data_IF_801451532699
#
_entry.id   IF_801451532699
#
_cell.length_a   1.000
_cell.length_b   1.000
_cell.length_c   1.000
_cell.angle_alpha   90.00
_cell.angle_beta   90.00
_cell.angle_gamma   90.00
#
_symmetry.space_group_name_H-M   'P 1'
#
loop_
_entity.id
_entity.type
_entity.pdbx_description
1 polymer ?
#
# COMPACT_ATOMS: atom_id res chain seq x y z
N UNK A 1 -15.25 -11.38 8.71
CA UNK A 1 -13.94 -9.99 8.60
C UNK A 1 -12.90 -10.71 9.05
N UNK A 2 -11.94 -10.97 7.53
CA UNK A 2 -10.86 -11.43 7.52
C UNK A 2 -9.38 -10.15 7.60
N UNK A 3 -8.26 -10.20 8.48
CA UNK A 3 -7.29 -9.10 8.87
C UNK A 3 -6.35 -10.17 7.75
N UNK A 4 -5.49 -9.04 6.82
CA UNK A 4 -4.73 -9.94 5.70
C UNK A 4 -3.16 -8.99 5.76
N UNK A 5 -2.08 -9.72 6.12
CA UNK A 5 -0.86 -8.95 6.05
C UNK A 5 -0.28 -9.46 4.79
N UNK A 6 -0.35 -8.34 3.98
CA UNK A 6 0.00 -8.78 2.50
C UNK A 6 1.92 -8.99 2.53
N UNK A 7 2.59 -9.35 1.81
CA UNK A 7 3.95 -9.81 1.81
C UNK A 7 4.78 -8.34 2.23
N UNK A 8 5.94 -8.21 2.33
CA UNK A 8 6.92 -7.22 3.57
C UNK A 8 5.88 -6.57 4.10
N UNK A 9 4.82 -7.04 4.78
CA UNK A 9 4.25 -6.07 5.59
C UNK A 9 3.61 -7.60 7.08
N UNK A 10 3.89 -6.52 8.61
CA UNK A 10 3.35 -6.82 9.57
C UNK A 10 4.36 -8.68 9.74
N UNK A 11 3.39 -9.56 9.93
CA UNK A 11 3.91 -10.79 10.17
C UNK A 11 5.56 -11.87 9.14
N UNK A 12 4.66 -11.19 7.35
CA UNK A 12 5.62 -11.54 6.67
C UNK A 12 6.93 -10.86 6.34
N UNK A 13 6.69 -10.02 7.20
CA UNK A 13 8.46 -9.24 7.01
C UNK A 13 9.42 -10.40 6.56
N UNK A 14 10.55 -10.22 6.01
CA UNK A 14 11.30 -11.18 6.05
C UNK A 14 12.31 -10.66 7.01
N UNK A 15 12.86 -12.14 7.83
CA UNK A 15 13.61 -11.92 8.58
C UNK A 15 15.00 -11.86 8.28
N UNK A 16 15.31 -11.18 7.38
CA UNK A 16 16.86 -10.58 7.02
C UNK A 16 17.53 -9.45 7.56
N UNK A 17 18.73 -9.53 7.34
CA UNK A 17 19.54 -8.61 8.25
C UNK A 17 19.14 -6.61 7.82
N UNK A 18 18.85 -7.17 6.34
CA UNK A 18 17.82 -5.75 5.75
C UNK A 18 16.79 -6.48 4.89
N UNK A 19 15.29 -6.25 5.24
CA UNK A 19 14.17 -6.18 4.64
C UNK A 19 14.01 -6.35 3.07
N UNK A 20 14.66 -5.29 2.78
CA UNK A 20 14.59 -4.30 1.68
C UNK A 20 15.40 -5.20 0.43
N UNK A 21 16.25 -5.95 0.91
CA UNK A 21 17.22 -6.97 -0.26
C UNK A 21 16.07 -7.65 -0.93
N UNK A 22 15.30 -8.23 -0.36
CA UNK A 22 13.66 -9.40 -1.11
C UNK A 22 13.31 -8.30 -1.45
N UNK A 23 12.76 -7.30 -1.51
CA UNK A 23 11.86 -6.11 -2.48
C UNK A 23 13.28 -5.59 -3.80
N UNK A 24 14.48 -5.43 -3.24
CA UNK A 24 15.28 -5.06 -4.46
C UNK A 24 15.82 -6.48 -5.40
N UNK A 25 15.81 -7.70 -5.00
CA UNK A 25 15.25 -9.08 -5.92
C UNK A 25 14.45 -8.83 -6.28
N UNK A 26 13.48 -9.02 -5.98
CA UNK A 26 11.70 -8.29 -6.91
C UNK A 26 11.63 -7.93 -7.80
N UNK A 27 12.20 -6.49 -7.49
CA UNK A 27 12.67 -5.59 -8.37
C UNK A 27 13.50 -6.07 -9.78
N UNK A 28 15.18 -6.12 -9.26
CA UNK A 28 15.65 -6.56 -10.68
C UNK A 28 15.85 -8.35 -11.38
N UNK A 29 13.95 -8.84 -11.08
CA UNK A 29 13.63 -9.88 -11.50
C UNK A 29 12.51 -9.09 -12.43
N UNK A 30 12.57 -7.81 -12.40
CA UNK A 30 11.18 -7.05 -13.67
C UNK A 30 9.81 -6.95 -12.77
N UNK A 31 9.49 -7.65 -11.84
CA UNK A 31 8.69 -7.47 -10.74
C UNK A 31 8.25 -6.02 -10.19
N UNK A 32 7.36 -5.91 -9.82
CA UNK A 32 6.86 -4.55 -8.64
C UNK A 32 6.84 -5.13 -7.18
N UNK A 33 7.40 -4.82 -6.44
CA UNK A 33 6.84 -5.27 -4.46
C UNK A 33 5.58 -4.73 -4.41
N UNK A 34 4.79 -3.25 -4.96
CA UNK A 34 3.79 -2.75 -4.97
C UNK A 34 2.77 -3.98 -5.40
N UNK A 35 3.18 -4.72 -6.93
CA UNK A 35 2.42 -4.90 -7.44
C UNK A 35 2.49 -6.45 -7.09
N UNK A 36 2.82 -7.28 -6.20
CA UNK A 36 2.90 -8.20 -5.77
C UNK A 36 1.91 -7.89 -4.34
N UNK A 37 1.82 -7.08 -3.39
CA UNK A 37 1.46 -6.96 -2.54
C UNK A 37 -0.31 -6.53 -3.03
N UNK A 38 -0.68 -6.04 -3.83
CA UNK A 38 -1.99 -5.38 -4.55
C UNK A 38 -2.52 -7.08 -4.99
N UNK A 39 -1.62 -7.61 -5.47
CA UNK A 39 -2.11 -9.06 -6.12
C UNK A 39 -2.54 -9.84 -5.28
N UNK A 40 -1.97 -9.77 -3.93
CA UNK A 40 -2.84 -10.80 -3.00
C UNK A 40 -3.77 -10.23 -2.30
N UNK A 41 -4.38 -8.80 -2.74
CA UNK A 41 -5.44 -8.13 -1.67
C UNK A 41 -5.95 -8.50 -2.52
N UNK A 42 -5.74 -8.46 -3.61
CA UNK A 42 -7.16 -8.45 -4.86
C UNK A 42 -7.61 -10.20 -4.87
N UNK A 43 -6.75 -11.55 -4.95
CA UNK A 43 -6.73 -12.62 -4.20
C UNK A 43 -7.49 -13.09 -3.54
N UNK A 44 -6.83 -12.47 -2.43
CA UNK A 44 -7.55 -12.76 -1.19
C UNK A 44 -9.29 -12.28 -0.68
N UNK A 45 -9.44 -10.79 -1.46
CA UNK A 45 -10.58 -10.53 -1.67
C UNK A 45 -11.57 -11.46 -2.43
N UNK A 46 -11.46 -11.63 -3.15
CA UNK A 46 -11.87 -12.54 -4.64
C UNK A 46 -12.10 -13.97 -3.48
N UNK A 47 -11.33 -14.38 -2.87
CA UNK A 47 -11.64 -15.70 -2.36
C UNK A 47 -12.59 -15.58 -1.31
N UNK A 48 -12.82 -14.59 -0.51
CA UNK A 48 -13.59 -14.21 0.74
C UNK A 48 -14.76 -13.65 -0.03
N UNK A 49 -14.58 -13.13 -1.11
CA UNK A 49 -16.00 -13.17 -2.18
C UNK A 49 -16.78 -14.13 -1.90
N UNK A 50 -16.53 -15.04 -3.28
CA UNK A 50 -16.59 -16.14 -3.14
C UNK A 50 -16.97 -17.22 -1.46
N UNK A 51 -16.25 -16.92 -0.78
CA UNK A 51 -16.66 -18.19 -0.06
C UNK A 51 -17.47 -17.36 1.14
N UNK A 52 -17.95 -16.42 0.97
CA UNK A 52 -18.73 -15.90 2.07
C UNK A 52 -20.24 -15.43 0.90
N UNK A 53 -20.20 -15.50 -0.04
CA UNK A 53 -21.12 -15.23 -1.02
C UNK A 53 -21.44 -13.76 -1.21
N UNK A 54 -20.68 -13.18 -0.89
CA UNK A 54 -20.66 -11.51 -1.16
C UNK A 54 -20.48 -11.52 -2.57
N UNK A 55 -20.84 -9.81 -2.98
CA UNK A 55 -20.81 -9.65 -4.55
C UNK A 55 -19.48 -8.37 -4.08
N UNK A 56 -19.35 -7.79 -3.38
CA UNK A 56 -18.53 -6.94 -3.20
C UNK A 56 -18.08 -6.36 -1.27
N UNK A 57 -17.27 -6.23 -1.18
CA UNK A 57 -16.43 -6.01 -0.04
C UNK A 57 -16.12 -4.79 0.46
N UNK A 58 -16.16 -4.58 1.73
CA UNK A 58 -14.96 -3.06 2.24
C UNK A 58 -13.72 -3.88 2.82
N UNK A 59 -12.23 -2.52 2.41
CA UNK A 59 -11.50 -2.94 3.05
C UNK A 59 -11.22 -1.44 4.00
N UNK A 60 -10.70 -1.98 4.83
CA UNK A 60 -10.15 -0.92 6.36
C UNK A 60 -8.54 -1.00 5.92
N UNK A 61 -7.99 0.12 6.05
CA UNK A 61 -6.40 0.02 6.07
C UNK A 61 -5.59 1.19 7.03
N UNK A 62 -5.00 0.97 7.87
CA UNK A 62 -4.24 1.57 8.63
C UNK A 62 -2.96 2.25 8.40
N UNK A 63 -2.29 3.23 7.85
CA UNK A 63 -0.98 3.60 7.37
C UNK A 63 -1.37 3.92 5.67
N UNK A 64 -0.15 4.66 5.62
CA UNK A 64 0.20 5.43 4.13
C UNK A 64 0.49 4.37 2.94
N UNK A 65 1.27 3.04 3.48
CA UNK A 65 1.30 1.79 2.89
C UNK A 65 0.30 1.42 2.61
N UNK A 66 -0.58 0.67 3.34
CA UNK A 66 -1.68 -0.15 2.91
C UNK A 66 -2.67 0.61 2.23
N UNK A 67 -2.86 2.22 2.30
CA UNK A 67 -3.54 2.64 1.98
C UNK A 67 -3.18 2.95 0.12
N UNK A 68 -2.13 2.88 -0.05
CA UNK A 68 -1.71 2.69 -1.51
C UNK A 68 -2.02 1.63 -2.11
N UNK A 69 -1.61 0.47 -1.04
CA UNK A 69 -2.22 -1.05 -1.91
C UNK A 69 -3.16 -0.89 -2.01
N UNK A 70 -4.09 -0.56 -1.26
CA UNK A 70 -5.88 -0.50 -1.34
C UNK A 70 -6.55 -0.19 -2.52
N UNK A 71 -5.75 1.37 -2.66
CA UNK A 71 -6.54 2.29 -3.83
C UNK A 71 -6.36 1.37 -5.39
N UNK A 72 -4.93 1.32 -5.14
CA UNK A 72 -4.16 0.49 -6.78
C UNK A 72 -5.17 -0.13 -6.68
N UNK A 73 -5.39 -1.34 -5.80
CA UNK A 73 -6.23 -2.44 -5.85
C UNK A 73 -7.79 -2.29 -6.31
N UNK A 74 -8.63 -1.06 -5.64
CA UNK A 74 -9.64 -0.73 -5.52
C UNK A 74 -9.37 -0.45 -7.43
N UNK A 75 -8.92 0.74 -7.80
CA UNK A 75 -8.48 1.10 -8.98
C UNK A 75 -8.35 -0.40 -10.28
N UNK A 76 -7.90 -1.10 -9.96
CA UNK A 76 -7.97 -2.29 -11.20
C UNK A 76 -9.12 -3.11 -10.54
N UNK A 77 -9.60 -3.34 -9.70
CA UNK A 77 -10.82 -4.40 -9.70
C UNK A 77 -12.03 -3.42 -8.90
N UNK A 78 -12.73 -2.02 -9.66
CA UNK A 78 -13.60 -1.25 -9.11
C UNK A 78 -14.77 -1.60 -8.66
N UNK A 79 -15.08 -2.95 -9.43
CA UNK A 79 -16.37 -3.62 -8.99
C UNK A 79 -16.15 -4.35 -7.54
N UNK A 80 -15.13 -5.01 -7.24
CA UNK A 80 -15.08 -6.01 -6.31
C UNK A 80 -15.12 -5.70 -4.47
N UNK A 81 -14.59 -4.08 -4.51
CA UNK A 81 -14.91 -3.33 -3.48
C UNK A 81 -16.18 -2.41 -3.35
N UNK A 82 -16.56 -2.22 -2.36
CA UNK A 82 -18.06 -1.16 -1.88
C UNK A 82 -16.79 0.15 -1.25
N UNK A 83 -16.53 -0.38 -0.42
CA UNK A 83 -16.04 0.33 0.41
C UNK A 83 -14.04 0.45 0.25
N UNK A 84 -13.40 1.78 0.04
CA UNK A 84 -12.06 1.46 0.76
C UNK A 84 -11.95 2.72 1.93
N UNK A 85 -12.09 2.47 3.08
CA UNK A 85 -11.66 2.96 4.58
C UNK A 85 -9.73 3.30 4.79
N UNK A 86 -9.45 4.48 4.45
CA UNK A 86 -8.28 4.21 4.84
C UNK A 86 -7.77 5.66 5.74
N UNK A 87 -7.23 4.88 7.43
CA UNK A 87 -7.14 6.16 8.57
C UNK A 87 -5.16 6.12 8.72
N UNK A 88 -4.87 7.42 8.60
CA UNK A 88 -3.39 7.49 9.05
C UNK A 88 -2.51 7.49 7.35
N UNK A 89 -3.51 7.70 6.51
CA UNK A 89 -2.40 7.61 4.88
C UNK A 89 -1.90 9.07 4.32
N UNK A 90 -2.07 9.26 3.17
CA UNK A 90 -1.14 9.96 2.88
C UNK A 90 -1.85 11.24 1.62
N UNK A 91 -2.29 12.33 1.36
CA UNK A 91 -2.85 12.98 0.28
C UNK A 91 -2.44 12.92 -1.01
N UNK A 92 -1.10 12.68 -1.35
CA UNK A 92 -0.25 12.24 -2.66
C UNK A 92 1.18 11.22 -2.36
N UNK A 93 1.56 11.25 -3.68
CA UNK A 93 2.87 10.41 -3.36
C UNK A 93 4.06 11.12 -2.83
N UNK A 94 3.57 12.55 -3.61
CA UNK A 94 4.20 13.57 -3.13
C UNK A 94 4.90 13.63 -1.81
N UNK A 95 3.97 13.15 -0.75
CA UNK A 95 4.52 13.12 0.61
C UNK A 95 5.91 12.78 0.75
N UNK A 96 6.13 11.67 0.34
CA UNK A 96 7.12 10.85 0.18
C UNK A 96 8.47 11.75 -0.16
N UNK A 97 8.24 13.01 -0.80
CA UNK A 97 9.23 13.53 -0.91
C UNK A 97 9.87 14.75 -0.04
N UNK A 98 8.67 15.17 0.58
CA UNK A 98 8.15 15.70 1.83
C UNK A 98 8.79 15.23 3.17
N UNK A 99 8.30 14.22 3.23
CA UNK A 99 8.01 13.72 4.63
C UNK A 99 9.69 12.84 4.60
N UNK A 100 10.29 12.86 6.24
CA UNK A 100 11.72 12.10 5.91
C UNK A 100 11.72 10.72 6.07
N UNK A 101 10.77 9.97 4.68
CA UNK A 101 10.38 8.33 4.59
C UNK A 101 11.79 7.75 4.33
N UNK A 102 12.42 6.98 5.03
CA UNK A 102 13.40 6.33 4.33
C UNK A 102 13.26 5.22 3.37
N UNK A 103 13.82 4.91 2.21
CA UNK A 103 13.27 4.10 0.92
C UNK A 103 13.05 2.95 1.62
N UNK A 104 13.89 2.31 2.46
CA UNK A 104 13.55 1.00 3.32
C UNK A 104 12.46 0.63 4.68
N UNK A 105 11.98 2.00 4.69
CA UNK A 105 10.74 1.77 5.55
C UNK A 105 9.36 1.71 4.93
N UNK A 106 9.54 1.87 3.62
CA UNK A 106 8.26 1.96 2.18
C UNK A 106 8.58 1.78 0.74
N UNK A 107 9.84 0.59 0.83
CA UNK A 107 10.71 0.40 -0.43
C UNK A 107 9.67 0.27 -1.24
N UNK A 108 8.22 -0.51 -1.74
CA UNK A 108 7.39 -0.61 -2.48
C UNK A 108 6.56 0.77 -2.62
N UNK A 109 6.65 1.87 -2.31
CA UNK A 109 6.27 3.02 -2.55
C UNK A 109 7.00 3.84 -3.16
N UNK A 110 8.63 3.19 -3.82
CA UNK A 110 9.09 4.32 -4.37
C UNK A 110 9.48 3.02 -5.97
N UNK A 111 8.06 2.53 -5.85
CA UNK A 111 8.20 2.12 -7.28
C UNK A 111 8.08 3.13 -8.26
N UNK A 112 9.58 2.78 -9.69
CA UNK A 112 9.29 3.74 -10.53
C UNK A 112 9.00 3.93 -11.76
N UNK A 113 9.32 5.23 -11.62
CA UNK A 113 7.61 5.68 -12.61
C UNK A 113 6.20 5.90 -11.88
N UNK A 114 6.53 5.20 -10.78
CA UNK A 114 5.05 5.57 -10.05
C UNK A 114 4.48 7.00 -9.63
N UNK A 115 5.06 7.58 -9.44
CA UNK A 115 4.39 9.27 -9.22
C UNK A 115 4.38 10.03 -10.50
N UNK A 116 5.77 9.65 -11.41
CA UNK A 116 5.64 10.29 -12.71
C UNK A 116 4.52 10.32 -13.11
N UNK A 117 4.09 8.61 -13.37
CA UNK A 117 2.64 9.04 -14.28
C UNK A 117 1.07 9.19 -13.36
N UNK A 118 1.54 8.68 -12.50
CA UNK A 118 0.08 8.30 -11.31
C UNK A 118 0.63 9.75 -10.40
N UNK A 119 -0.59 9.72 -9.34
CA UNK A 119 -0.80 10.03 -7.97
C UNK A 119 -1.99 9.21 -7.40
N UNK A 120 -1.88 9.67 -6.03
CA UNK A 120 -3.52 8.68 -5.23
C UNK A 120 -4.73 9.67 -5.77
N UNK A 121 -4.83 10.97 -6.41
CA UNK A 121 -5.78 11.68 -6.68
C UNK A 121 -6.39 10.74 -8.04
N UNK A 122 -5.49 10.35 -9.46
CA UNK A 122 -6.22 9.11 -10.17
C UNK A 122 -6.14 7.99 -10.06
N UNK A 123 -5.35 7.54 -8.89
CA UNK A 123 -6.01 5.74 -8.07
C UNK A 123 -7.62 6.22 -7.68
N UNK A 124 -7.83 7.01 -6.67
CA UNK A 124 -9.29 7.74 -6.71
C UNK A 124 -10.33 7.66 -7.26
N UNK A 125 -10.03 8.48 -8.72
CA UNK A 125 -10.84 8.39 -9.78
C UNK A 125 -10.91 6.80 -10.69
N UNK A 126 -9.63 6.08 -10.80
CA UNK A 126 -10.10 5.02 -11.42
C UNK A 126 -10.80 4.23 -10.69
N UNK A 127 -10.79 4.51 -9.20
CA UNK A 127 -11.74 3.08 -7.92
C UNK A 127 -13.03 3.34 -8.55
N UNK A 128 -13.57 4.63 -9.08
CA UNK A 128 -14.93 4.75 -9.23
C UNK A 128 -15.78 3.02 -9.81
N UNK A 129 -16.67 2.62 -9.41
CA UNK A 129 -18.04 3.15 -7.94
C UNK A 129 -17.32 3.08 -6.98
N UNK A 130 -15.94 2.45 -6.20
CA UNK A 130 -15.57 2.33 -5.26
C UNK A 130 -15.91 3.55 -4.47
N UNK A 131 -16.29 3.63 -3.22
CA UNK A 131 -16.66 4.62 -2.31
C UNK A 131 -15.01 4.59 -1.53
N UNK A 132 -14.77 6.01 -1.41
CA UNK A 132 -13.15 6.16 -0.65
C UNK A 132 -13.90 6.63 0.38
N UNK A 133 -13.31 6.93 1.43
CA UNK A 133 -12.94 7.35 2.81
C UNK A 133 -11.59 7.59 3.10
N UNK A 134 -11.10 8.76 3.38
CA UNK A 134 -9.91 8.77 4.20
C UNK A 134 -9.66 9.40 5.23
N UNK A 135 -9.24 9.39 6.30
CA UNK A 135 -9.07 10.05 7.70
C UNK A 135 -7.76 10.05 7.92
N UNK A 136 -7.76 11.20 9.13
CA UNK A 136 -6.52 11.40 9.67
C UNK A 136 -5.34 11.48 9.17
N UNK A 137 -5.05 12.34 7.79
CA UNK A 137 -3.87 12.10 7.15
C UNK A 137 -2.77 12.80 7.94
N UNK A 138 -1.33 11.76 7.78
CA UNK A 138 -0.19 12.12 8.48
C UNK A 138 0.29 13.38 7.93
N UNK A 139 0.49 14.21 8.62
CA UNK A 139 1.61 15.70 7.52
C UNK A 139 3.01 15.25 7.86
N UNK A 140 4.07 15.59 6.82
CA UNK A 140 5.15 15.63 6.24
C UNK A 140 6.18 15.42 7.90
N UNK A 141 5.66 16.63 8.78
CA UNK A 141 6.31 17.32 10.38
C UNK A 141 5.83 16.35 10.91
N UNK A 142 4.60 15.33 10.83
CA UNK A 142 4.24 14.72 12.03
C UNK A 142 5.81 12.93 11.62
N UNK A 143 6.05 12.72 10.54
CA UNK A 143 7.07 11.78 10.86
C UNK A 143 8.51 11.82 11.15
N UNK A 144 8.77 10.96 12.14
CA UNK A 144 9.95 10.95 13.08
C UNK A 144 11.29 10.64 11.87
N UNK A 145 12.01 11.15 11.54
CA UNK A 145 13.15 10.95 11.14
C UNK A 145 13.65 9.77 11.54
N UNK A 146 14.26 8.88 10.92
CA UNK A 146 14.98 7.59 11.33
C UNK A 146 15.95 8.03 12.62
N UNK A 147 15.85 7.10 13.88
CA UNK A 147 16.94 7.64 14.34
C UNK A 147 18.35 6.79 14.00
N UNK A 148 18.89 7.70 13.81
CA UNK A 148 20.22 6.92 13.72
C UNK A 148 21.25 6.91 14.77
N UNK A 149 21.24 5.68 14.98
CA UNK A 149 22.29 5.01 16.02
C UNK A 149 23.20 4.98 15.69
N UNK A 150 24.40 5.72 16.26
CA UNK A 150 25.73 5.77 16.04
C UNK A 150 26.29 4.36 16.54
N UNK A 151 26.64 4.35 15.06
CA UNK A 151 27.94 3.25 15.08
C UNK A 151 27.80 1.52 15.54
N UNK A 152 27.50 0.62 14.69
CA UNK A 152 28.36 -0.44 14.76
C UNK A 152 28.67 -0.59 13.23
#
# INVERSE_FOLDING_TARGET
MLALDVVFNGVTVPQSPDPTDYEMIVASLGDRPLGLEVGQLIGAAKWLAQTSGQTTLRIETTGFRSQVVALVAAALEPKLFSEVVAAGGMHSLGFLLDAPVPHRSAPELFCMDLYKDFDLDQFRAMAAPTKITEKNFVRPEDVKPPTTSPGE
#
